data_IF_398625782675
#
_entry.id   IF_398625782675
#
_cell.length_a   1.000
_cell.length_b   1.000
_cell.length_c   1.000
_cell.angle_alpha   90.00
_cell.angle_beta   90.00
_cell.angle_gamma   90.00
#
_symmetry.space_group_name_H-M   'P 1'
#
loop_
_entity.id
_entity.type
_entity.pdbx_description
1 polymer ?
#
# COMPACT_ATOMS: atom_id res chain seq x y z
N UNK A 1 -28.20 27.61 9.29
CA UNK A 1 -27.83 26.26 10.11
C UNK A 1 -26.09 26.50 10.34
N UNK A 2 -25.89 27.14 11.63
CA UNK A 2 -24.58 27.41 11.59
C UNK A 2 -24.03 26.09 12.36
N UNK A 3 -22.60 26.01 12.03
CA UNK A 3 -21.76 24.94 13.16
C UNK A 3 -21.67 25.73 13.53
N UNK A 4 -21.31 25.50 14.98
CA UNK A 4 -20.18 26.21 16.21
C UNK A 4 -18.43 26.48 15.85
N UNK A 5 -17.48 26.94 16.17
CA UNK A 5 -16.27 27.13 16.92
C UNK A 5 -15.84 26.52 17.34
N UNK A 6 -15.35 25.23 17.53
CA UNK A 6 -13.86 24.82 18.31
C UNK A 6 -13.17 25.62 19.02
N UNK A 7 -13.09 26.44 20.34
CA UNK A 7 -12.23 26.78 21.00
C UNK A 7 -11.02 25.83 21.97
N UNK A 8 -9.97 25.48 21.68
CA UNK A 8 -9.29 25.14 23.01
C UNK A 8 -8.61 25.65 23.11
N UNK A 9 -9.25 26.44 24.67
CA UNK A 9 -8.41 27.01 26.06
C UNK A 9 -9.08 26.05 27.46
N UNK A 10 -8.41 25.21 27.82
CA UNK A 10 -7.99 25.19 29.55
C UNK A 10 -7.50 23.91 29.60
N UNK A 11 -6.27 24.05 30.09
CA UNK A 11 -5.88 22.97 30.61
C UNK A 11 -5.62 23.22 32.18
N UNK A 12 -6.51 22.08 32.92
CA UNK A 12 -6.25 22.56 34.42
C UNK A 12 -5.34 20.98 34.59
N UNK A 13 -4.21 21.02 35.57
CA UNK A 13 -3.48 19.75 36.12
C UNK A 13 -4.31 19.38 37.28
N UNK A 14 -4.42 18.00 37.03
CA UNK A 14 -4.53 16.70 38.60
C UNK A 14 -3.76 15.84 38.27
N UNK A 15 -3.27 15.38 39.17
CA UNK A 15 -2.29 14.44 39.63
C UNK A 15 -3.08 12.83 38.90
N UNK A 16 -1.65 12.38 38.88
CA UNK A 16 -2.17 10.87 37.93
C UNK A 16 -2.45 9.83 39.75
N UNK A 17 -3.90 9.11 39.68
CA UNK A 17 -3.81 8.04 39.15
C UNK A 17 -5.54 7.20 39.05
N UNK A 18 -5.35 7.27 37.61
CA UNK A 18 -6.76 6.99 37.18
C UNK A 18 -6.54 5.09 36.27
N UNK A 19 -6.71 4.01 37.12
CA UNK A 19 -6.99 3.11 36.20
C UNK A 19 -7.66 3.27 35.07
N UNK A 20 -7.60 3.53 33.69
CA UNK A 20 -8.50 3.88 32.73
C UNK A 20 -9.54 2.89 32.60
N UNK A 21 -10.71 3.04 32.44
CA UNK A 21 -11.61 2.33 32.15
C UNK A 21 -11.33 1.68 30.60
N UNK A 22 -11.65 0.19 30.16
CA UNK A 22 -11.48 0.34 28.59
C UNK A 22 -12.31 0.51 27.91
N UNK A 23 -11.49 1.10 26.64
CA UNK A 23 -12.31 1.89 26.25
C UNK A 23 -12.13 1.05 24.64
N UNK A 24 -13.47 1.03 24.36
CA UNK A 24 -13.94 -0.09 23.51
C UNK A 24 -15.02 0.56 22.27
N UNK A 25 -14.30 0.53 21.44
CA UNK A 25 -14.33 1.24 20.07
C UNK A 25 -15.29 0.73 19.07
N UNK A 26 -16.69 0.91 18.75
CA UNK A 26 -17.71 -0.22 17.96
C UNK A 26 -17.40 0.51 16.36
N UNK A 27 -17.34 -0.93 15.25
CA UNK A 27 -17.65 -0.51 14.06
C UNK A 27 -15.96 0.09 13.54
N UNK A 28 -14.86 -0.29 14.34
CA UNK A 28 -13.66 -0.31 14.55
C UNK A 28 -13.07 -0.89 12.76
N UNK A 29 -12.62 0.14 12.31
CA UNK A 29 -11.74 0.21 10.71
C UNK A 29 -10.44 -0.86 11.52
N UNK A 30 -10.25 -1.96 10.88
CA UNK A 30 -9.18 -2.72 11.25
C UNK A 30 -7.80 -2.25 9.35
N UNK A 31 -6.90 -1.81 10.10
CA UNK A 31 -5.11 -0.96 9.13
C UNK A 31 -4.75 -1.65 8.68
N UNK A 32 -4.58 -3.28 9.08
CA UNK A 32 -3.45 -4.03 8.97
C UNK A 32 -3.58 -4.55 7.36
N UNK A 33 -4.65 -4.79 7.04
CA UNK A 33 -4.53 -4.98 5.37
C UNK A 33 -5.77 -4.46 4.81
N UNK A 34 -5.66 -4.46 3.29
CA UNK A 34 -6.07 -3.66 2.51
C UNK A 34 -7.71 -3.46 2.36
N UNK A 35 -8.33 -4.74 2.85
CA UNK A 35 -9.53 -5.21 2.63
C UNK A 35 -10.94 -4.07 3.82
N UNK A 36 -9.85 -3.43 4.80
CA UNK A 36 -10.01 -2.58 6.03
C UNK A 36 -11.76 -2.68 6.82
N UNK A 37 -11.09 -4.08 7.22
CA UNK A 37 -12.82 -4.71 7.20
C UNK A 37 -13.40 -3.73 8.70
N UNK A 38 -14.39 -2.82 8.49
CA UNK A 38 -15.41 -2.08 9.58
C UNK A 38 -16.13 -2.45 10.12
N UNK A 39 -16.19 -3.86 10.02
CA UNK A 39 -17.30 -4.65 11.04
C UNK A 39 -17.37 -5.25 12.51
N UNK A 40 -15.67 -4.84 12.73
CA UNK A 40 -14.93 -5.19 14.14
C UNK A 40 -15.35 -3.98 14.95
N UNK A 41 -15.51 -4.80 16.81
CA UNK A 41 -15.08 -4.19 17.82
C UNK A 41 -13.78 -4.19 18.24
N UNK A 42 -13.26 -3.00 18.71
CA UNK A 42 -11.35 -3.01 19.32
C UNK A 42 -11.36 -2.37 20.81
N UNK A 43 -11.26 -3.08 21.80
CA UNK A 43 -11.26 -2.84 23.34
C UNK A 43 -9.62 -2.93 23.64
N UNK A 44 -9.47 -1.57 24.26
CA UNK A 44 -7.94 -1.45 24.82
C UNK A 44 -8.31 -2.07 26.01
N UNK A 45 -7.19 -2.65 26.68
CA UNK A 45 -6.67 -3.13 27.99
C UNK A 45 -6.15 -2.58 29.06
N UNK A 46 -6.31 -2.59 30.39
CA UNK A 46 -5.61 -1.89 31.39
C UNK A 46 -4.21 -2.19 31.11
N UNK A 47 -3.59 -3.34 30.61
CA UNK A 47 -2.27 -3.38 30.84
C UNK A 47 -1.79 -2.99 28.99
N UNK A 48 -2.92 -2.07 28.75
CA UNK A 48 -2.47 -1.80 27.15
C UNK A 48 -1.91 -2.68 26.28
N UNK A 49 -2.72 -3.90 26.28
CA UNK A 49 -3.10 -5.12 25.07
C UNK A 49 -4.21 -4.49 24.75
N UNK A 50 -5.08 -5.32 23.24
CA UNK A 50 -5.93 -5.24 22.76
C UNK A 50 -6.25 -6.21 22.03
N UNK A 51 -7.51 -5.92 22.41
CA UNK A 51 -8.77 -7.42 22.09
C UNK A 51 -9.46 -6.78 21.14
N UNK A 52 -9.55 -7.26 19.98
CA UNK A 52 -10.55 -7.20 18.58
C UNK A 52 -11.58 -8.66 18.85
N UNK A 53 -12.87 -7.91 18.74
CA UNK A 53 -14.06 -8.76 18.28
C UNK A 53 -14.76 -8.78 17.54
N UNK A 54 -15.56 -9.74 16.97
CA UNK A 54 -16.63 -9.99 15.92
C UNK A 54 -15.93 -10.96 14.42
N UNK A 55 -14.67 -10.98 14.61
CA UNK A 55 -14.43 -12.10 13.43
C UNK A 55 -13.20 -12.80 13.79
N UNK A 56 -12.78 -14.20 13.47
CA UNK A 56 -11.44 -14.58 13.30
C UNK A 56 -10.77 -14.17 11.91
N UNK A 57 -9.62 -13.17 12.04
CA UNK A 57 -9.12 -12.85 11.60
C UNK A 57 -7.32 -13.19 11.92
N UNK A 58 -6.39 -14.32 11.06
CA UNK A 58 -5.39 -14.38 11.40
C UNK A 58 -4.02 -13.36 11.79
N UNK A 59 -4.30 -12.68 10.50
CA UNK A 59 -3.67 -11.39 10.03
C UNK A 59 -4.02 -10.29 11.22
N UNK A 60 -4.96 -10.07 11.71
CA UNK A 60 -5.57 -9.01 12.94
C UNK A 60 -4.46 -9.34 14.75
N UNK A 61 -5.03 -10.84 14.66
CA UNK A 61 -4.41 -11.65 15.54
C UNK A 61 -2.99 -11.19 15.72
N UNK A 62 -2.32 -11.39 15.08
CA UNK A 62 -0.74 -11.26 14.50
C UNK A 62 -0.68 -9.88 14.44
N UNK A 63 -1.14 -9.02 14.10
CA UNK A 63 -0.61 -7.43 14.38
C UNK A 63 -1.02 -6.81 15.73
N UNK A 64 -2.05 -7.28 16.32
CA UNK A 64 -2.79 -7.09 17.61
C UNK A 64 -1.69 -7.49 18.87
N UNK A 65 -0.83 -8.44 18.71
CA UNK A 65 0.51 -9.16 19.55
C UNK A 65 1.34 -8.33 19.55
N UNK A 66 1.71 -7.73 18.36
CA UNK A 66 2.90 -6.35 18.13
C UNK A 66 2.06 -5.17 19.14
N UNK A 67 1.30 -4.87 19.83
CA UNK A 67 0.95 -3.99 20.36
C UNK A 67 0.41 -4.05 21.80
N UNK A 68 1.55 -4.72 22.38
CA UNK A 68 1.58 -5.67 23.88
C UNK A 68 1.85 -4.61 24.75
N UNK A 69 2.97 -4.12 24.24
CA UNK A 69 4.18 -3.20 25.24
C UNK A 69 3.52 -1.72 25.49
N UNK A 70 3.25 -1.76 27.10
CA UNK A 70 2.71 -0.21 27.60
C UNK A 70 4.01 0.58 27.71
N UNK A 71 5.20 0.00 27.77
CA UNK A 71 6.28 1.12 27.46
C UNK A 71 6.76 1.95 26.21
N UNK A 72 6.54 3.13 26.44
CA UNK A 72 6.34 3.90 25.66
C UNK A 72 8.07 3.48 24.68
N UNK A 73 8.04 3.35 23.80
CA UNK A 73 9.68 3.49 23.26
C UNK A 73 9.90 5.25 22.93
N UNK A 74 11.55 4.90 23.33
CA UNK A 74 12.21 6.08 23.39
C UNK A 74 13.07 6.37 21.72
N UNK A 75 13.12 8.09 21.70
CA UNK A 75 13.56 8.10 20.08
C UNK A 75 15.26 7.52 20.58
N UNK A 76 15.99 7.38 19.23
CA UNK A 76 17.21 7.31 19.38
C UNK A 76 18.29 7.33 18.30
N UNK A 77 19.25 8.12 18.50
CA UNK A 77 20.12 8.11 17.40
C UNK A 77 21.37 7.50 18.21
N UNK A 78 22.17 7.03 16.63
CA UNK A 78 22.72 6.06 17.27
C UNK A 78 22.95 4.94 18.22
N UNK A 79 22.06 4.30 18.23
CA UNK A 79 20.92 3.47 19.69
C UNK A 79 21.37 3.95 20.89
N UNK A 80 21.39 5.28 20.76
CA UNK A 80 21.67 5.80 22.19
C UNK A 80 20.08 6.94 22.15
N UNK A 81 19.03 6.54 23.62
CA UNK A 81 18.14 6.81 23.88
C UNK A 81 18.38 8.88 23.64
N UNK A 82 17.47 9.32 23.06
CA UNK A 82 17.50 11.05 23.28
C UNK A 82 15.94 11.18 23.47
N UNK A 83 16.25 12.37 24.07
CA UNK A 83 14.87 13.89 23.58
C UNK A 83 14.39 13.47 22.29
N UNK A 84 12.96 13.58 21.95
CA UNK A 84 12.42 13.71 21.29
C UNK A 84 12.81 14.37 19.88
N UNK A 85 13.06 16.09 20.77
CA UNK A 85 13.63 17.25 20.02
C UNK A 85 14.20 16.88 19.81
N UNK A 86 15.45 16.43 20.26
CA UNK A 86 17.12 15.91 19.72
C UNK A 86 17.05 15.16 18.59
N UNK A 87 16.16 14.59 18.59
CA UNK A 87 16.31 13.39 17.65
C UNK A 87 15.68 13.93 16.17
N UNK A 88 14.34 14.92 16.29
CA UNK A 88 13.96 15.69 14.81
C UNK A 88 15.27 16.61 14.59
N UNK A 89 15.89 17.14 15.62
CA UNK A 89 17.08 18.26 14.81
C UNK A 89 18.10 17.41 14.17
N UNK A 90 18.72 16.33 15.07
CA UNK A 90 19.58 15.16 14.16
C UNK A 90 19.38 14.87 13.03
N UNK A 91 17.82 14.68 12.51
CA UNK A 91 17.15 14.11 11.58
C UNK A 91 16.79 15.04 10.35
N UNK A 92 16.62 16.50 10.62
CA UNK A 92 16.89 17.47 10.09
C UNK A 92 17.97 17.34 9.22
N UNK A 93 19.20 17.50 10.09
CA UNK A 93 20.36 17.89 10.15
C UNK A 93 20.79 17.00 9.11
N UNK A 94 20.99 15.42 8.38
CA UNK A 94 20.82 14.74 7.85
C UNK A 94 19.99 15.15 6.47
N UNK A 95 19.05 15.41 6.66
CA UNK A 95 17.81 15.64 5.18
C UNK A 95 18.85 17.63 4.56
N UNK A 96 19.04 18.21 5.81
CA UNK A 96 19.50 19.16 5.13
C UNK A 96 21.20 19.12 4.40
N UNK A 97 21.67 18.50 4.62
CA UNK A 97 23.04 18.06 4.18
C UNK A 97 22.64 16.86 2.88
N UNK A 98 21.68 16.57 3.00
CA UNK A 98 21.61 15.64 1.72
C UNK A 98 21.02 15.69 0.38
N UNK A 99 21.73 15.36 -1.11
CA UNK A 99 20.75 16.16 -2.32
C UNK A 99 20.22 15.14 -2.81
N UNK A 100 20.46 13.89 -2.49
CA UNK A 100 19.41 13.04 -3.04
C UNK A 100 18.76 12.40 -2.24
N UNK A 101 17.68 12.34 -1.09
CA UNK A 101 17.38 11.75 -0.02
C UNK A 101 16.02 10.89 -0.73
N UNK A 102 16.06 9.97 -0.36
CA UNK A 102 14.74 8.69 -0.34
C UNK A 102 14.38 8.85 0.87
N UNK A 103 12.67 9.08 0.33
CA UNK A 103 11.42 8.59 1.54
C UNK A 103 11.15 7.64 1.02
N UNK A 104 11.06 6.29 1.77
CA UNK A 104 11.07 5.26 1.51
C UNK A 104 9.74 4.11 2.39
N UNK A 105 9.16 3.03 1.98
CA UNK A 105 8.55 2.45 2.82
C UNK A 105 7.16 3.32 2.32
N UNK A 106 6.71 4.30 2.80
CA UNK A 106 6.13 4.99 2.95
C UNK A 106 4.78 4.99 3.63
N UNK A 107 4.60 3.84 4.57
CA UNK A 107 3.69 3.24 5.32
C UNK A 107 2.63 4.52 6.23
N UNK A 108 2.14 5.02 5.89
CA UNK A 108 1.16 5.64 6.33
C UNK A 108 -0.17 6.10 6.36
N UNK A 109 -1.14 6.83 6.67
CA UNK A 109 -2.26 7.56 6.34
C UNK A 109 -2.29 8.82 5.53
N UNK A 110 -3.97 9.05 5.23
CA UNK A 110 -3.66 10.63 4.28
C UNK A 110 -2.75 11.64 4.92
N UNK A 111 -3.00 11.89 5.98
CA UNK A 111 -2.41 13.08 6.41
C UNK A 111 -0.67 12.69 6.39
N UNK A 112 -0.36 12.03 6.83
CA UNK A 112 1.27 11.34 6.79
C UNK A 112 1.59 11.40 5.15
N UNK A 113 1.27 11.05 4.27
CA UNK A 113 1.77 11.15 3.11
C UNK A 113 1.72 12.43 2.36
N UNK A 114 0.36 13.61 3.13
CA UNK A 114 0.36 14.93 2.80
C UNK A 114 1.43 15.62 3.20
N UNK A 115 1.78 15.14 4.65
CA UNK A 115 3.06 15.85 4.90
C UNK A 115 4.36 15.48 4.75
N UNK A 116 4.74 14.38 4.34
CA UNK A 116 5.96 13.82 3.66
C UNK A 116 6.04 14.61 2.58
N UNK A 117 4.66 14.58 1.49
CA UNK A 117 5.20 15.69 0.38
C UNK A 117 5.81 16.58 0.35
N UNK A 118 4.95 17.36 1.54
CA UNK A 118 5.68 18.71 1.70
C UNK A 118 6.75 19.17 1.95
N UNK A 119 7.26 17.78 2.92
CA UNK A 119 8.70 17.46 3.56
C UNK A 119 9.90 17.62 2.01
N UNK A 120 9.22 16.86 1.51
CA UNK A 120 10.20 16.02 -0.10
C UNK A 120 10.25 17.22 -0.45
N UNK A 121 9.10 18.37 -0.66
CA UNK A 121 9.13 19.43 -1.30
C UNK A 121 10.23 20.39 -0.94
N UNK A 122 10.22 20.76 0.31
CA UNK A 122 11.26 21.29 0.87
C UNK A 122 12.85 20.63 0.77
N UNK A 123 13.17 19.28 0.83
CA UNK A 123 14.23 18.77 0.41
C UNK A 123 14.66 18.07 -0.86
N UNK A 124 13.74 18.53 -1.49
CA UNK A 124 14.14 17.63 -2.84
C UNK A 124 14.28 16.04 -3.23
N UNK A 125 13.24 15.29 -2.43
CA UNK A 125 13.35 13.68 -2.04
C UNK A 125 12.86 13.56 -3.51
N UNK A 126 13.49 11.97 -3.59
CA UNK A 126 12.54 10.59 -4.39
C UNK A 126 11.32 10.17 -3.46
N UNK A 127 10.53 9.70 -3.88
CA UNK A 127 9.66 8.76 -2.79
C UNK A 127 9.03 7.75 -4.08
N UNK A 128 8.97 6.86 -2.99
CA UNK A 128 8.95 5.55 -3.51
C UNK A 128 8.38 4.38 -2.03
N UNK A 129 7.24 3.84 -2.41
CA UNK A 129 6.51 2.91 -1.16
C UNK A 129 7.05 1.28 -1.30
N UNK A 130 7.06 1.05 -0.38
CA UNK A 130 7.20 -0.75 0.18
C UNK A 130 6.87 -1.60 -1.32
N UNK A 131 6.11 -0.84 -1.73
CA UNK A 131 4.81 -1.89 -2.92
C UNK A 131 5.35 -1.52 -4.35
N UNK A 132 6.61 -0.63 -4.13
CA UNK A 132 6.66 0.50 -5.52
C UNK A 132 6.35 -0.04 -7.14
N UNK A 133 6.97 -1.64 -6.73
CA UNK A 133 7.59 -2.37 -7.77
C UNK A 133 5.80 -2.63 -8.68
N UNK A 134 4.98 -3.39 -7.44
CA UNK A 134 3.61 -3.92 -7.52
C UNK A 134 2.66 -2.71 -7.81
N UNK A 135 2.88 -1.22 -7.79
CA UNK A 135 2.28 -0.33 -7.56
C UNK A 135 2.38 0.67 -8.90
N UNK A 136 3.97 0.36 -9.43
CA UNK A 136 4.19 0.84 -10.55
C UNK A 136 3.58 -0.40 -12.30
N UNK A 137 3.81 -1.22 -11.75
CA UNK A 137 3.27 -2.44 -12.32
C UNK A 137 1.64 -2.41 -12.91
N UNK A 138 0.94 -2.02 -11.83
CA UNK A 138 -0.33 -1.87 -12.49
C UNK A 138 -0.52 -0.41 -12.91
N UNK A 139 -0.09 0.32 -12.53
CA UNK A 139 -0.43 1.84 -12.59
C UNK A 139 0.61 2.36 -14.26
N UNK A 140 1.24 1.56 -14.84
CA UNK A 140 1.85 1.74 -16.53
C UNK A 140 0.98 1.56 -17.58
N UNK A 141 0.31 0.50 -16.84
CA UNK A 141 -0.84 -0.56 -17.84
C UNK A 141 -2.07 0.49 -18.00
N UNK A 142 -2.35 1.49 -16.65
CA UNK A 142 -3.80 2.16 -16.74
C UNK A 142 -3.69 3.28 -17.10
N UNK A 143 -2.21 3.98 -17.56
CA UNK A 143 -1.52 4.85 -17.91
C UNK A 143 -1.15 4.42 -19.99
N UNK A 144 -0.96 3.21 -20.14
CA UNK A 144 -1.11 3.36 -21.62
C UNK A 144 -2.39 3.30 -22.42
N UNK A 145 -3.00 2.25 -21.21
CA UNK A 145 -4.21 1.41 -21.84
C UNK A 145 -5.69 1.47 -21.20
N UNK A 146 -5.60 2.54 -20.46
CA UNK A 146 -6.71 2.46 -19.53
C UNK A 146 -7.02 0.86 -18.63
N UNK A 147 -7.93 0.82 -18.20
CA UNK A 147 -8.55 -0.35 -17.42
C UNK A 147 -10.13 -0.20 -17.21
N UNK A 148 -10.61 -1.73 -17.08
CA UNK A 148 -12.33 -1.43 -16.24
C UNK A 148 -11.96 -1.95 -14.77
N UNK A 149 -12.52 -1.00 -14.15
CA UNK A 149 -11.93 -1.82 -12.52
C UNK A 149 -13.69 -1.64 -12.00
N UNK A 150 -13.51 -2.98 -10.62
CA UNK A 150 -14.74 -3.29 -10.09
C UNK A 150 -14.70 -2.94 -8.98
N UNK A 151 -16.01 -2.24 -7.44
CA UNK A 151 -15.68 -2.46 -6.37
C UNK A 151 -15.60 -3.75 -5.87
N UNK A 152 -15.57 -3.73 -4.59
CA UNK A 152 -15.84 -4.98 -3.49
C UNK A 152 -17.59 -4.94 -3.70
N UNK A 153 -18.41 -3.98 -3.82
CA UNK A 153 -19.56 -4.00 -4.09
C UNK A 153 -20.01 -4.66 -4.78
N UNK A 154 -19.44 -4.27 -6.13
CA UNK A 154 -20.00 -5.19 -7.42
C UNK A 154 -19.43 -6.47 -7.45
N UNK A 155 -18.59 -7.06 -6.58
CA UNK A 155 -18.11 -8.54 -6.19
C UNK A 155 -19.11 -8.87 -5.85
N UNK A 156 -19.79 -8.45 -4.70
CA UNK A 156 -20.32 -8.84 -3.66
C UNK A 156 -22.01 -9.19 -4.30
N UNK A 157 -22.15 -8.25 -5.35
CA UNK A 157 -23.71 -7.95 -5.64
C UNK A 157 -24.03 -8.23 -7.04
N UNK A 158 -23.17 -8.34 -7.62
CA UNK A 158 -23.49 -8.46 -9.32
C UNK A 158 -22.68 -9.75 -10.07
N UNK A 159 -21.23 -9.98 -9.48
CA UNK A 159 -20.05 -10.73 -10.31
C UNK A 159 -21.07 -12.03 -9.69
N UNK A 160 -21.46 -12.63 -11.09
CA UNK A 160 -21.87 -13.94 -10.82
C UNK A 160 -20.60 -15.24 -11.43
N UNK A 161 -19.52 -14.38 -12.08
CA UNK A 161 -18.65 -15.31 -12.51
C UNK A 161 -16.86 -14.64 -11.87
N UNK A 162 -16.06 -14.75 -10.81
CA UNK A 162 -14.78 -14.31 -10.36
C UNK A 162 -14.07 -15.43 -11.05
N UNK A 163 -12.78 -14.50 -11.94
CA UNK A 163 -11.73 -15.65 -12.22
C UNK A 163 -10.77 -14.96 -11.80
N UNK A 164 -10.09 -15.94 -10.92
CA UNK A 164 -8.70 -15.59 -10.21
C UNK A 164 -7.71 -15.70 -11.23
N UNK A 165 -6.52 -15.07 -11.61
CA UNK A 165 -5.21 -14.85 -12.56
C UNK A 165 -3.83 -15.01 -11.33
N UNK A 166 -3.45 -16.28 -11.31
CA UNK A 166 -1.82 -15.81 -10.27
C UNK A 166 -2.30 -15.85 -8.95
N UNK A 167 -3.23 -15.69 -8.64
CA UNK A 167 -3.32 -14.96 -7.32
C UNK A 167 -4.50 -16.32 -6.07
N UNK A 168 -4.21 -15.83 -5.33
CA UNK A 168 -4.78 -16.69 -4.16
C UNK A 168 -5.01 -15.90 -3.06
N UNK A 169 -6.46 -15.04 -2.89
CA UNK A 169 -6.25 -13.96 -2.28
C UNK A 169 -6.20 -14.27 -0.79
N UNK A 170 -7.08 -15.66 0.01
CA UNK A 170 -6.94 -15.64 1.40
C UNK A 170 -5.45 -15.77 2.34
N UNK A 171 -4.40 -15.89 1.36
CA UNK A 171 -3.33 -15.76 2.04
C UNK A 171 -3.01 -14.42 2.53
N UNK A 172 -3.04 -13.53 2.19
CA UNK A 172 -2.57 -11.81 2.21
C UNK A 172 -3.99 -11.28 2.50
N UNK A 173 -4.87 -11.83 2.54
CA UNK A 173 -6.50 -11.24 2.41
C UNK A 173 -7.25 -12.22 3.48
N UNK A 174 -7.41 -12.42 4.50
CA UNK A 174 -7.84 -13.87 4.81
C UNK A 174 -9.69 -13.22 5.61
N UNK A 175 -10.22 -12.14 4.73
CA UNK A 175 -11.38 -12.34 5.19
C UNK A 175 -11.84 -12.08 3.73
N UNK A 176 -11.21 -12.66 2.54
CA UNK A 176 -11.37 -11.43 1.14
C UNK A 176 -12.82 -12.36 0.65
N UNK A 177 -12.91 -13.49 1.25
CA UNK A 177 -14.08 -14.34 0.33
C UNK A 177 -15.42 -14.01 1.06
N UNK A 178 -15.44 -13.68 2.56
CA UNK A 178 -16.26 -13.30 3.09
C UNK A 178 -16.87 -11.81 2.70
N UNK A 179 -15.83 -11.26 2.92
CA UNK A 179 -16.55 -9.93 2.05
C UNK A 179 -16.80 -9.98 0.83
N UNK A 180 -16.63 -10.64 -0.74
CA UNK A 180 -17.58 -10.69 -1.85
C UNK A 180 -18.48 -10.95 -1.89
N UNK A 181 -18.55 -12.33 -0.71
CA UNK A 181 -19.96 -13.08 -0.71
C UNK A 181 -20.74 -12.21 -0.05
N UNK A 182 -22.14 -12.23 -1.20
CA UNK A 182 -23.79 -11.56 -0.69
C UNK A 182 -24.53 -12.19 -0.58
N UNK A 183 -25.47 -12.12 -0.26
CA UNK A 183 -27.18 -12.88 -0.29
C UNK A 183 -27.18 -12.17 -2.29
N UNK A 184 -27.17 -13.38 -2.96
CA UNK A 184 -27.05 -13.26 -4.43
C UNK A 184 -28.75 -14.15 -5.04
N UNK A 185 -29.92 -13.88 -6.00
CA UNK A 185 -30.39 -14.30 -6.50
C UNK A 185 -29.91 -15.85 -7.45
N UNK A 186 -28.73 -15.46 -7.86
CA UNK A 186 -27.84 -15.96 -8.77
C UNK A 186 -26.19 -17.03 -8.10
N UNK A 187 -26.43 -18.57 -8.75
CA UNK A 187 -25.23 -18.86 -8.58
C UNK A 187 -23.72 -18.37 -8.74
N UNK A 188 -23.35 -18.57 -8.08
CA UNK A 188 -21.50 -18.18 -7.78
C UNK A 188 -20.95 -19.24 -8.75
N UNK A 189 -19.93 -18.34 -9.67
CA UNK A 189 -18.81 -19.67 -10.11
C UNK A 189 -17.30 -18.60 -9.60
N UNK A 190 -16.28 -19.41 -9.27
CA UNK A 190 -14.96 -19.58 -9.09
C UNK A 190 -14.01 -19.96 -9.89
N UNK A 191 -13.98 -19.06 -10.98
CA UNK A 191 -12.76 -20.07 -11.80
C UNK A 191 -11.03 -19.61 -11.48
N UNK A 192 -10.04 -20.62 -11.42
CA UNK A 192 -9.01 -20.01 -10.91
C UNK A 192 -8.46 -20.74 -12.35
N UNK A 193 -7.55 -19.67 -12.91
CA UNK A 193 -7.11 -20.06 -14.30
C UNK A 193 -5.71 -19.11 -14.04
N UNK A 194 -4.76 -20.50 -14.39
CA UNK A 194 -3.43 -20.17 -14.21
C UNK A 194 -2.77 -20.32 -12.91
N UNK A 195 -3.34 -20.49 -11.90
CA UNK A 195 -2.95 -21.15 -10.56
C UNK A 195 -3.82 -22.12 -10.00
N UNK A 196 -3.50 -22.46 -8.83
CA UNK A 196 -3.99 -23.68 -8.05
C UNK A 196 -5.45 -22.88 -7.47
N UNK A 197 -6.38 -23.62 -7.14
CA UNK A 197 -7.72 -22.99 -6.09
C UNK A 197 -7.06 -22.51 -5.16
N UNK A 198 -7.34 -21.74 -4.59
CA UNK A 198 -7.02 -20.90 -2.97
C UNK A 198 -7.97 -21.37 -1.96
N UNK A 199 -7.42 -22.24 -1.23
CA UNK A 199 -8.09 -22.51 0.00
C UNK A 199 -9.18 -21.96 0.66
N UNK A 200 -8.97 -20.72 1.17
CA UNK A 200 -10.21 -19.81 1.71
C UNK A 200 -11.31 -20.29 0.50
N UNK A 201 -11.27 -20.25 -0.76
CA UNK A 201 -12.55 -20.09 -1.00
C UNK A 201 -13.60 -21.10 -1.15
N UNK A 202 -12.81 -22.93 -0.36
CA UNK A 202 -13.66 -23.88 0.00
C UNK A 202 -14.63 -23.38 0.96
N UNK A 203 -14.24 -22.40 1.88
CA UNK A 203 -15.61 -22.17 2.86
C UNK A 203 -16.93 -20.96 2.66
N UNK A 204 -17.07 -20.75 0.69
CA UNK A 204 -18.17 -20.24 0.13
C UNK A 204 -19.02 -21.06 0.20
N UNK A 205 -20.15 -20.77 0.76
CA UNK A 205 -21.45 -21.82 0.48
C UNK A 205 -21.94 -21.32 -0.61
N UNK A 206 -22.34 -22.35 -1.58
CA UNK A 206 -22.89 -22.41 -2.74
C UNK A 206 -22.42 -21.69 -4.15
N UNK A 207 -21.23 -21.81 -3.89
CA UNK A 207 -20.30 -21.76 -5.15
C UNK A 207 -19.65 -22.51 -5.82
N UNK A 208 -19.65 -22.44 -7.05
CA UNK A 208 -18.97 -23.83 -7.91
C UNK A 208 -17.19 -23.29 -7.92
N UNK A 209 -16.61 -23.93 -7.77
CA UNK A 209 -15.25 -23.64 -7.44
C UNK A 209 -14.11 -24.31 -9.02
N UNK A 210 -13.55 -24.36 -9.63
CA UNK A 210 -13.38 -24.89 -10.50
C UNK A 210 -11.78 -24.27 -11.17
N UNK A 211 -10.60 -24.87 -11.04
CA UNK A 211 -9.28 -25.12 -11.50
C UNK A 211 -9.14 -25.43 -13.21
N UNK A 212 -8.83 -23.72 -13.84
CA UNK A 212 -8.17 -24.57 -14.91
C UNK A 212 -6.68 -24.31 -15.58
N UNK A 213 -5.76 -25.30 -15.61
CA UNK A 213 -4.52 -24.48 -16.57
C UNK A 213 -3.18 -24.56 -15.61
N UNK A 214 -3.53 -24.79 -14.06
CA UNK A 214 -3.02 -24.33 -12.64
C UNK A 214 -1.47 -24.58 -13.11
N UNK A 215 -0.28 -24.91 -14.46
CA UNK A 215 0.50 -24.83 -14.87
C UNK A 215 1.31 -24.45 -15.91
N UNK A 216 -0.16 -24.23 -16.72
CA UNK A 216 0.43 -23.21 -17.49
C UNK A 216 1.39 -21.83 -17.54
N UNK A 217 2.37 -22.15 -18.46
CA UNK A 217 3.23 -20.95 -18.29
C UNK A 217 2.28 -19.84 -18.61
N UNK A 218 2.30 -18.19 -18.01
CA UNK A 218 1.29 -17.21 -17.64
C UNK A 218 1.12 -16.64 -18.85
N UNK A 219 2.57 -16.04 -19.48
CA UNK A 219 2.41 -15.51 -20.68
C UNK A 219 1.97 -15.85 -21.63
N UNK A 220 2.48 -17.33 -22.05
CA UNK A 220 1.62 -18.30 -22.93
C UNK A 220 0.03 -18.45 -23.04
N UNK A 221 -0.39 -18.53 -21.60
CA UNK A 221 -1.87 -18.51 -21.21
C UNK A 221 -2.38 -17.31 -21.76
N UNK A 222 -1.92 -16.06 -20.89
CA UNK A 222 -2.49 -14.48 -21.54
C UNK A 222 -2.55 -14.44 -22.76
N UNK A 223 -1.36 -14.40 -23.96
CA UNK A 223 -1.45 -14.76 -25.04
C UNK A 223 -2.78 -15.58 -25.93
N UNK A 224 -2.39 -16.68 -25.80
CA UNK A 224 -3.69 -17.54 -26.03
C UNK A 224 -4.95 -17.26 -26.00
N UNK A 225 -5.07 -16.74 -24.91
CA UNK A 225 -6.79 -16.34 -24.55
C UNK A 225 -7.04 -14.77 -24.59
N UNK A 226 -6.09 -13.90 -24.91
CA UNK A 226 -6.03 -12.90 -25.87
C UNK A 226 -6.41 -12.45 -27.16
N UNK A 227 -5.56 -13.88 -27.88
CA UNK A 227 -6.47 -13.90 -29.23
C UNK A 227 -7.42 -14.45 -29.30
N UNK A 228 -8.10 -15.42 -28.35
CA UNK A 228 -9.39 -16.42 -28.70
C UNK A 228 -10.85 -14.88 -28.13
N UNK A 229 -10.02 -14.37 -27.58
CA UNK A 229 -10.93 -13.02 -26.51
C UNK A 229 -11.17 -11.71 -27.99
N UNK A 230 -10.01 -11.96 -28.81
CA UNK A 230 -10.43 -11.08 -30.20
C UNK A 230 -11.18 -11.77 -31.42
N UNK A 231 -11.56 -13.17 -30.85
CA UNK A 231 -12.30 -13.77 -32.05
C UNK A 231 -11.18 -14.68 -32.66
N UNK A 232 -10.17 -14.91 -32.69
CA UNK A 232 -8.90 -15.79 -33.54
C UNK A 232 -10.17 -17.29 -33.57
N UNK A 233 -10.07 -17.61 -34.42
CA UNK A 233 -10.38 -18.99 -34.67
C UNK A 233 -9.34 -20.06 -33.54
N UNK A 234 -9.73 -21.16 -32.99
CA UNK A 234 -9.17 -22.37 -32.34
C UNK A 234 -8.50 -22.82 -33.38
N UNK A 235 -8.42 -23.08 -34.39
CA UNK A 235 -8.24 -24.04 -35.08
C UNK A 235 -6.74 -23.06 -35.35
N UNK A 236 -6.97 -22.12 -36.14
CA UNK A 236 -5.53 -20.96 -36.18
C UNK A 236 -4.30 -20.97 -34.93
N UNK A 237 -4.92 -21.33 -33.95
CA UNK A 237 -3.98 -21.00 -32.99
C UNK A 237 -3.43 -22.68 -32.81
N UNK A 238 -4.21 -23.51 -32.48
CA UNK A 238 -3.65 -25.01 -32.41
C UNK A 238 -2.30 -25.72 -33.56
N UNK A 239 -2.23 -24.79 -34.51
CA UNK A 239 -0.86 -25.27 -35.15
C UNK A 239 0.35 -24.72 -34.33
N UNK A 240 0.25 -23.39 -33.68
CA UNK A 240 1.11 -22.84 -33.24
C UNK A 240 2.52 -23.62 -31.89
N UNK A 241 1.50 -24.63 -31.43
CA UNK A 241 2.28 -25.22 -30.52
C UNK A 241 1.71 -26.89 -30.68
N UNK A 242 2.65 -27.98 -30.21
CA UNK A 242 2.52 -28.99 -30.26
C UNK A 242 1.99 -29.82 -29.07
N UNK A 243 1.35 -29.08 -28.06
CA UNK A 243 0.55 -29.18 -26.60
C UNK A 243 -0.91 -27.88 -26.78
N UNK A 244 -0.90 -27.36 -27.71
CA UNK A 244 -1.74 -26.23 -27.88
C UNK A 244 -3.18 -26.37 -27.90
N UNK A 245 -3.88 -27.71 -27.85
CA UNK A 245 -4.91 -27.74 -28.34
C UNK A 245 -5.67 -28.15 -26.99
N UNK A 246 -5.21 -28.68 -26.18
CA UNK A 246 -5.72 -28.69 -24.69
C UNK A 246 -5.71 -27.75 -24.33
N UNK A 247 -4.90 -26.85 -24.30
CA UNK A 247 -4.51 -24.89 -23.37
C UNK A 247 -6.06 -24.53 -24.12
N UNK A 248 -5.84 -24.69 -25.55
CA UNK A 248 -6.85 -23.76 -26.58
C UNK A 248 -8.44 -24.22 -26.36
N UNK A 249 -8.75 -25.64 -25.99
CA UNK A 249 -9.82 -25.63 -25.72
C UNK A 249 -10.73 -25.61 -24.01
N UNK A 250 -9.65 -25.83 -23.37
CA UNK A 250 -9.47 -25.19 -21.72
C UNK A 250 -10.03 -24.00 -22.16
N UNK A 251 -9.20 -22.76 -22.35
CA UNK A 251 -10.13 -21.65 -22.76
C UNK A 251 -11.17 -20.94 -23.60
N UNK A 252 -11.75 -21.88 -24.46
CA UNK A 252 -12.37 -21.92 -25.28
C UNK A 252 -14.00 -22.06 -24.58
N UNK A 253 -13.58 -23.23 -23.54
CA UNK A 253 -14.74 -23.51 -22.68
C UNK A 253 -15.12 -22.36 -21.65
N UNK A 254 -13.70 -21.75 -21.06
CA UNK A 254 -13.65 -20.47 -19.89
C UNK A 254 -14.67 -19.22 -21.18
N UNK A 255 -14.32 -18.93 -22.33
CA UNK A 255 -15.02 -18.09 -23.23
C UNK A 255 -16.39 -18.04 -23.10
N UNK A 256 -16.80 -19.84 -23.11
CA UNK A 256 -18.35 -19.92 -23.53
C UNK A 256 -18.70 -19.63 -21.87
N UNK A 257 -18.05 -20.20 -20.34
CA UNK A 257 -18.50 -19.23 -19.43
C UNK A 257 -18.83 -18.10 -19.20
N UNK A 258 -17.74 -17.03 -19.62
CA UNK A 258 -18.09 -15.77 -19.92
C UNK A 258 -18.50 -15.16 -20.67
N UNK A 259 -19.28 -15.77 -21.88
CA UNK A 259 -20.16 -15.36 -22.41
C UNK A 259 -21.48 -15.72 -21.77
N UNK A 260 -21.83 -16.82 -20.72
CA UNK A 260 -22.92 -16.98 -20.36
C UNK A 260 -23.10 -16.30 -19.34
N UNK A 261 -21.91 -15.21 -18.72
CA UNK A 261 -22.25 -14.85 -17.16
C UNK A 261 -22.71 -13.74 -17.33
N UNK A 262 -23.40 -12.87 -16.64
CA UNK A 262 -23.91 -11.66 -16.53
C UNK A 262 -22.98 -10.71 -16.19
N UNK A 263 -22.10 -10.92 -15.57
CA UNK A 263 -21.01 -10.07 -14.73
C UNK A 263 -19.87 -10.75 -14.62
N UNK A 264 -19.15 -10.70 -15.19
CA UNK A 264 -17.40 -11.44 -15.00
C UNK A 264 -16.51 -10.50 -14.07
N UNK A 265 -15.99 -11.23 -13.22
CA UNK A 265 -14.72 -9.99 -12.62
C UNK A 265 -13.22 -10.69 -12.65
N UNK A 266 -12.19 -10.42 -13.75
CA UNK A 266 -10.99 -10.81 -13.34
C UNK A 266 -10.27 -10.24 -12.24
N UNK A 267 -9.83 -10.95 -11.14
CA UNK A 267 -8.97 -10.85 -9.94
C UNK A 267 -7.42 -11.26 -10.41
N UNK A 268 -6.96 -10.27 -9.78
CA UNK A 268 -5.28 -10.43 -9.58
C UNK A 268 -4.54 -9.86 -8.65
N UNK A 269 -3.81 -10.10 -8.02
CA UNK A 269 -2.60 -9.45 -7.43
C UNK A 269 -1.50 -8.93 -7.99
N UNK A 270 -0.94 -7.91 -7.93
CA UNK A 270 0.17 -6.85 -9.23
C UNK A 270 1.15 -7.41 -8.35
N UNK A 271 1.27 -7.43 -6.76
CA UNK A 271 2.59 -8.14 -5.88
C UNK A 271 2.87 -9.58 -6.49
N UNK A 272 2.08 -10.48 -6.28
CA UNK A 272 2.48 -11.45 -6.50
C UNK A 272 2.63 -12.23 -7.90
N UNK A 273 2.29 -11.26 -9.16
CA UNK A 273 2.78 -11.41 -10.02
C UNK A 273 4.00 -10.61 -10.20
N UNK A 274 4.23 -9.84 -9.65
CA UNK A 274 5.72 -9.17 -9.59
C UNK A 274 6.70 -10.42 -8.74
N UNK A 275 6.37 -11.25 -7.09
CA UNK A 275 6.95 -12.06 -6.99
C UNK A 275 7.26 -13.06 -8.48
N UNK A 276 6.56 -13.43 -8.70
CA UNK A 276 7.04 -14.74 -10.01
C UNK A 276 7.52 -14.24 -10.89
N UNK A 277 7.41 -12.52 -11.61
CA UNK A 277 7.61 -12.66 -13.21
C UNK A 277 9.00 -11.28 -13.10
N UNK A 278 8.71 -10.81 -12.22
CA UNK A 278 9.63 -9.33 -12.06
C UNK A 278 8.27 -8.21 -12.54
N UNK A 279 8.53 -7.11 -12.12
CA UNK A 279 8.13 -6.02 -12.41
C UNK A 279 7.32 -5.79 -13.98
N UNK A 280 8.52 -6.20 -14.79
CA UNK A 280 8.23 -5.94 -16.00
C UNK A 280 7.35 -7.10 -16.98
N UNK A 281 7.40 -8.49 -16.49
CA UNK A 281 6.88 -9.33 -16.61
C UNK A 281 5.68 -9.17 -15.98
N UNK A 282 5.12 -8.88 -14.66
CA UNK A 282 3.62 -8.15 -14.10
C UNK A 282 3.22 -7.24 -15.00
N UNK A 283 3.69 -6.17 -15.39
CA UNK A 283 3.59 -5.12 -15.99
C UNK A 283 2.76 -5.80 -17.48
N UNK A 284 3.39 -6.40 -18.45
CA UNK A 284 3.27 -7.27 -19.16
C UNK A 284 2.15 -8.33 -19.23
N UNK A 285 1.95 -8.95 -18.35
CA UNK A 285 0.66 -9.72 -17.90
C UNK A 285 -0.76 -9.10 -17.64
N UNK A 286 -0.62 -7.85 -16.75
CA UNK A 286 -1.77 -6.84 -15.84
C UNK A 286 -2.17 -6.40 -17.55
N UNK A 287 -1.18 -6.14 -18.77
CA UNK A 287 -1.78 -5.36 -20.33
C UNK A 287 -2.64 -6.25 -20.81
N UNK A 288 -2.18 -7.36 -20.48
CA UNK A 288 -2.78 -9.01 -21.46
C UNK A 288 -4.10 -9.22 -20.78
N UNK A 289 -4.09 -9.13 -19.43
CA UNK A 289 -5.48 -9.16 -18.59
C UNK A 289 -6.32 -8.50 -18.98
N UNK A 290 -5.85 -6.46 -19.02
CA UNK A 290 -6.76 -5.83 -19.09
C UNK A 290 -7.45 -5.69 -20.89
N UNK A 291 -6.46 -5.97 -21.52
CA UNK A 291 -7.03 -6.30 -23.21
C UNK A 291 -8.10 -7.43 -23.22
N UNK A 292 -7.66 -8.51 -22.41
CA UNK A 292 -8.77 -9.74 -22.30
C UNK A 292 -10.28 -8.75 -22.03
N UNK A 293 -10.16 -8.78 -20.69
CA UNK A 293 -11.46 -7.96 -20.02
C UNK A 293 -12.18 -6.87 -20.96
N UNK A 294 -11.43 -5.95 -21.92
CA UNK A 294 -11.45 -5.08 -22.89
C UNK A 294 -12.43 -5.88 -24.33
N UNK A 295 -11.27 -6.75 -24.56
CA UNK A 295 -12.47 -7.45 -25.52
C UNK A 295 -13.81 -8.49 -24.91
N UNK A 296 -13.66 -8.80 -24.01
CA UNK A 296 -15.11 -9.59 -23.35
C UNK A 296 -16.18 -8.18 -23.31
N UNK A 297 -15.65 -7.34 -22.70
CA UNK A 297 -16.60 -5.91 -23.16
C UNK A 297 -17.40 -5.39 -24.20
N UNK A 298 -16.91 -6.33 -25.45
CA UNK A 298 -18.06 -5.86 -26.69
C UNK A 298 -18.95 -6.65 -26.85
N UNK A 299 -19.17 -7.33 -25.53
CA UNK A 299 -20.01 -8.95 -25.83
C UNK A 299 -21.24 -9.13 -24.77
N UNK A 300 -20.02 -8.99 -23.64
CA UNK A 300 -21.07 -8.76 -22.17
C UNK A 300 -19.88 -7.54 -21.14
N UNK A 301 -20.83 -7.80 -20.00
CA UNK A 301 -19.74 -6.90 -19.15
C UNK A 301 -18.89 -7.87 -18.04
N UNK A 302 -17.85 -7.28 -18.35
CA UNK A 302 -16.46 -7.77 -17.34
C UNK A 302 -16.12 -6.46 -16.70
N UNK A 303 -15.19 -6.46 -15.99
CA UNK A 303 -14.03 -5.95 -15.21
C UNK A 303 -12.79 -6.73 -14.71
N UNK A 304 -12.20 -5.61 -13.90
CA UNK A 304 -11.07 -6.13 -13.44
C UNK A 304 -10.85 -5.36 -11.98
N UNK A 305 -10.56 -6.78 -10.96
CA UNK A 305 -10.26 -6.31 -9.21
C UNK A 305 -8.79 -6.69 -8.93
N UNK A 306 -8.21 -5.63 -9.14
CA UNK A 306 -6.42 -5.65 -8.72
C UNK A 306 -6.21 -5.94 -7.25
N UNK A 307 -6.08 -6.78 -6.51
CA UNK A 307 -5.67 -7.06 -5.19
C UNK A 307 -4.24 -6.19 -4.36
N UNK A 308 -4.68 -5.24 -4.08
CA UNK A 308 -3.02 -4.28 -3.53
C UNK A 308 -3.23 -3.44 -2.39
N UNK A 309 -2.95 -2.54 -2.28
CA UNK A 309 -2.87 -1.55 -1.26
C UNK A 309 -1.90 -1.89 -0.06
N UNK A 310 -1.51 -2.99 0.33
CA UNK A 310 -1.11 -3.37 1.47
C UNK A 310 -0.23 -2.06 2.44
N UNK A 311 -0.29 -2.15 3.85
CA UNK A 311 0.73 -0.98 4.43
C UNK A 311 0.30 0.73 3.84
N UNK A 312 -1.17 1.09 3.36
CA UNK A 312 -1.41 2.73 2.59
C UNK A 312 -1.14 2.85 1.78
N UNK A 313 -0.35 1.18 0.99
CA UNK A 313 0.32 1.68 -0.61
C UNK A 313 -0.54 2.63 -1.31
N UNK A 314 -2.14 2.05 -1.79
CA UNK A 314 -2.75 2.60 -2.47
C UNK A 314 -3.53 4.04 -1.88
N UNK A 315 -3.71 4.30 -0.53
CA UNK A 315 -3.50 5.96 0.42
C UNK A 315 -2.18 6.92 -0.03
N UNK A 316 -1.58 6.36 -0.11
CA UNK A 316 0.17 7.19 -0.68
C UNK A 316 -0.16 7.17 -2.12
N UNK A 317 -0.17 6.35 -2.69
CA UNK A 317 -0.03 6.56 -4.26
C UNK A 317 -1.05 7.45 -4.57
N UNK A 318 -2.25 7.27 -3.91
CA UNK A 318 -3.69 8.78 -4.28
C UNK A 318 -3.59 9.97 -3.59
N UNK A 319 -2.52 10.03 -2.94
CA UNK A 319 -2.40 11.35 -1.77
C UNK A 319 -1.26 11.92 -2.63
N UNK A 320 -0.26 11.13 -3.09
CA UNK A 320 0.85 11.85 -4.30
C UNK A 320 0.63 11.94 -5.37
N UNK A 321 -0.80 11.16 -5.73
CA UNK A 321 -0.91 11.34 -7.39
C UNK A 321 -2.31 13.03 -7.08
N UNK A 322 -2.93 13.18 -6.39
CA UNK A 322 -3.51 14.23 -6.10
C UNK A 322 -2.70 15.86 -6.01
N UNK A 323 -1.69 15.46 -5.11
CA UNK A 323 -1.53 16.65 -4.57
C UNK A 323 0.21 16.51 -6.14
N UNK A 324 0.44 15.83 -6.94
CA UNK A 324 1.71 15.64 -7.48
C UNK A 324 0.60 16.02 -8.93
N UNK A 325 0.10 14.93 -9.02
CA UNK A 325 -0.55 15.18 -10.57
C UNK A 325 0.02 13.31 -11.29
N UNK A 326 1.37 13.06 -10.48
CA UNK A 326 1.82 12.01 -11.26
C UNK A 326 2.03 11.06 -10.03
N UNK A 327 1.88 9.83 -10.08
CA UNK A 327 1.82 8.71 -9.44
C UNK A 327 3.39 8.04 -8.78
N UNK A 328 3.45 7.56 -7.59
CA UNK A 328 4.86 6.84 -7.03
C UNK A 328 5.46 5.81 -7.96
N UNK A 329 6.57 5.67 -8.05
CA UNK A 329 7.81 6.59 -7.16
C UNK A 329 7.64 7.67 -8.24
N UNK A 330 8.16 8.92 -7.62
CA UNK A 330 8.60 10.12 -8.28
C UNK A 330 9.83 10.63 -7.35
N UNK A 331 10.35 11.94 -8.07
CA UNK A 331 11.27 12.95 -7.92
C UNK A 331 10.79 14.07 -7.88
N UNK A 332 10.14 14.87 -6.27
CA UNK A 332 9.75 15.89 -5.76
C UNK A 332 11.24 16.92 -6.10
N UNK A 333 11.49 17.65 -7.03
CA UNK A 333 12.49 18.77 -6.46
C UNK A 333 12.24 19.85 -5.70
N UNK A 334 13.51 20.09 -4.69
CA UNK A 334 13.54 21.36 -3.65
C UNK A 334 12.73 22.47 -4.54
N UNK A 335 11.83 22.76 -3.51
CA UNK A 335 11.32 24.41 -3.64
C UNK A 335 11.88 25.30 -3.63
N UNK A 336 13.13 25.73 -4.66
CA UNK A 336 13.56 27.46 -4.66
C UNK A 336 12.69 28.12 -4.30
N UNK A 337 12.80 28.91 -2.68
CA UNK A 337 12.29 29.61 -2.18
C UNK A 337 12.45 31.43 -2.76
N UNK A 338 11.96 32.04 -3.34
CA UNK A 338 12.57 33.78 -4.23
C UNK A 338 13.45 34.17 -3.24
N UNK A 339 14.09 34.47 -4.06
CA UNK A 339 16.18 34.59 -3.56
C UNK A 339 16.83 34.39 -3.97
N UNK A 340 16.72 32.70 -4.18
CA UNK A 340 17.72 32.00 -5.06
C UNK A 340 18.18 32.26 -6.41
N UNK A 341 19.65 33.10 -6.28
CA UNK A 341 19.78 34.02 -7.47
C UNK A 341 19.80 33.11 -8.73
N UNK A 342 20.51 33.89 -9.75
CA UNK A 342 20.94 33.45 -11.16
C UNK A 342 21.14 32.25 -11.40
N UNK A 343 20.30 31.07 -11.91
CA UNK A 343 20.44 29.90 -13.23
C UNK A 343 20.62 29.81 -14.06
N UNK A 344 22.08 28.92 -13.79
CA UNK A 344 22.04 28.49 -15.32
C UNK A 344 20.77 27.60 -16.05
N UNK A 345 19.77 27.74 -15.67
CA UNK A 345 18.48 26.84 -15.88
C UNK A 345 18.25 25.45 -16.51
N UNK A 346 19.40 24.49 -15.84
CA UNK A 346 19.56 23.01 -15.71
C UNK A 346 18.99 22.80 -14.47
N UNK A 347 19.01 23.27 -13.38
CA UNK A 347 17.99 23.09 -12.29
C UNK A 347 16.82 22.42 -12.08
N UNK A 348 16.50 21.50 -12.50
CA UNK A 348 15.02 20.77 -12.96
C UNK A 348 13.93 21.11 -11.95
N UNK A 349 13.11 21.99 -12.22
CA UNK A 349 12.04 22.41 -11.08
C UNK A 349 10.97 21.72 -11.61
N UNK A 350 10.60 21.05 -12.71
CA UNK A 350 9.59 19.83 -12.72
C UNK A 350 10.01 18.55 -11.99
N UNK A 351 8.74 18.55 -11.24
CA UNK A 351 8.27 16.90 -11.02
C UNK A 351 8.75 15.80 -11.97
N UNK A 352 9.42 14.46 -11.47
CA UNK A 352 10.04 13.50 -12.21
C UNK A 352 9.64 12.37 -12.09
N UNK A 353 8.31 11.67 -13.11
CA UNK A 353 8.10 10.48 -12.65
C UNK A 353 8.42 9.61 -13.40
N UNK A 354 9.34 8.18 -12.80
CA UNK A 354 9.89 7.10 -13.81
C UNK A 354 10.01 5.97 -12.60
N UNK A 355 9.15 5.14 -12.95
CA UNK A 355 8.83 3.86 -12.11
C UNK A 355 10.12 2.83 -12.55
N UNK A 356 11.27 3.08 -13.18
CA UNK A 356 12.61 2.03 -13.35
C UNK A 356 13.79 2.94 -12.76
N UNK A 357 13.61 4.06 -13.14
CA UNK A 357 15.13 5.44 -12.45
C UNK A 357 14.53 5.32 -10.67
N UNK A 358 13.49 5.71 -10.31
CA UNK A 358 13.21 5.56 -8.97
C UNK A 358 12.95 4.65 -8.46
N UNK A 359 13.01 3.50 -8.92
CA UNK A 359 12.29 2.44 -7.58
C UNK A 359 14.05 2.54 -6.83
N UNK A 360 13.30 1.87 -5.15
CA UNK A 360 14.39 1.84 -4.24
C UNK A 360 15.01 1.29 -4.32
N UNK A 361 14.70 -0.51 -4.62
CA UNK A 361 15.77 -1.26 -4.94
C UNK A 361 17.08 -1.01 -5.62
N UNK A 362 16.63 -0.35 -6.84
CA UNK A 362 17.90 0.21 -8.17
C UNK A 362 18.90 1.33 -7.37
N UNK A 363 17.90 2.30 -6.63
CA UNK A 363 18.35 3.66 -6.25
C UNK A 363 19.79 3.34 -4.73
N UNK A 364 19.25 2.14 -3.90
CA UNK A 364 20.46 1.86 -2.74
C UNK A 364 21.28 0.73 -4.04
N UNK A 365 20.90 0.01 -4.91
CA UNK A 365 21.92 -0.97 -5.62
C UNK A 365 22.76 -0.10 -6.27
N UNK A 366 22.77 0.92 -7.11
CA UNK A 366 23.48 1.64 -7.94
C UNK A 366 24.44 3.01 -6.84
N UNK A 367 24.11 3.08 -5.83
CA UNK A 367 24.07 4.24 -4.81
C UNK A 367 23.86 5.53 -5.00
N UNK A 368 22.45 5.69 -5.79
CA UNK A 368 21.94 6.93 -5.88
C UNK A 368 21.36 8.22 -4.68
N UNK A 369 21.28 7.54 -3.52
CA UNK A 369 20.97 8.25 -2.12
C UNK A 369 22.18 8.55 -1.56
N UNK A 370 22.07 9.64 -0.68
CA UNK A 370 23.07 9.93 0.46
C UNK A 370 22.24 10.53 1.82
N UNK A 371 20.75 10.02 1.86
CA UNK A 371 20.45 9.45 3.05
C UNK A 371 18.82 8.63 2.77
N UNK A 372 18.67 8.02 3.27
CA UNK A 372 17.09 7.34 3.80
C UNK A 372 16.23 7.89 5.10
N UNK A 373 15.12 8.21 4.50
CA UNK A 373 13.88 8.27 5.59
C UNK A 373 13.24 7.11 5.62
N UNK A 374 13.38 6.19 5.86
CA UNK A 374 12.25 4.86 6.51
C UNK A 374 11.03 5.22 6.92
N UNK A 375 9.47 5.17 6.26
CA UNK A 375 8.42 5.37 6.92
C UNK A 375 7.54 4.03 7.37
N UNK A 376 7.75 3.99 8.50
CA UNK A 376 6.79 2.16 8.71
C UNK A 376 5.55 2.11 10.00
N UNK A 377 4.45 3.08 9.59
CA UNK A 377 4.04 3.41 11.03
C UNK A 377 2.33 2.25 11.04
N UNK A 378 2.25 1.58 10.15
CA UNK A 378 1.22 0.19 10.26
C UNK A 378 1.61 -1.20 10.84
N UNK A 379 3.15 -1.34 10.54
CA UNK A 379 3.34 -2.20 11.04
C UNK A 379 4.79 -2.02 10.90
N UNK A 380 5.84 -2.84 11.63
CA UNK A 380 7.51 -2.90 11.55
C UNK A 380 8.10 -3.60 10.37
N UNK A 381 7.83 -3.26 9.73
CA UNK A 381 8.75 -3.17 8.28
C UNK A 381 9.71 -2.56 8.35
N UNK A 382 10.82 -3.99 7.67
CA UNK A 382 12.42 -3.50 8.03
C UNK A 382 12.54 -2.22 6.98
N UNK A 383 13.54 -2.11 7.40
CA UNK A 383 14.03 -1.35 5.99
C UNK A 383 15.17 -2.16 5.24
N UNK A 384 15.78 -1.55 3.78
CA UNK A 384 16.53 -2.81 2.85
C UNK A 384 17.44 -2.90 3.48
N UNK A 385 18.11 -4.09 3.50
CA UNK A 385 19.28 -4.75 4.39
C UNK A 385 20.59 -4.48 3.62
N UNK A 386 20.43 -4.06 2.21
CA UNK A 386 21.58 -3.63 1.04
C UNK A 386 21.73 -2.07 1.36
N UNK A 387 20.77 -1.23 2.47
CA UNK A 387 21.60 -0.11 2.84
C UNK A 387 23.12 -0.24 3.06
N UNK A 388 23.75 1.07 3.00
CA UNK A 388 24.93 0.72 3.07
C UNK A 388 25.24 1.85 4.34
N UNK A 389 26.28 1.67 5.11
CA UNK A 389 26.68 1.98 6.09
C UNK A 389 26.89 3.00 6.52
N UNK A 390 27.17 3.74 5.28
CA UNK A 390 27.68 5.45 5.01
C UNK A 390 26.55 5.97 4.81
N UNK A 391 25.55 5.72 4.07
CA UNK A 391 24.12 6.82 4.02
C UNK A 391 23.82 6.14 5.31
N UNK A 392 23.39 8.13 5.85
CA UNK A 392 23.04 7.40 6.86
C UNK A 392 21.14 7.31 7.34
N UNK A 393 20.41 6.97 8.02
CA UNK A 393 18.94 6.33 7.88
C UNK A 393 18.27 7.16 8.98
N UNK A 394 16.88 7.84 8.62
CA UNK A 394 16.20 8.15 9.79
C UNK A 394 15.42 7.28 9.58
N UNK A 395 14.61 6.62 10.42
CA UNK A 395 13.61 5.72 10.96
C UNK A 395 12.35 6.22 11.40
N UNK A 396 11.08 6.38 10.91
CA UNK A 396 10.18 7.02 11.88
C UNK A 396 9.15 6.26 11.42
N UNK A 397 8.48 5.75 12.76
CA UNK A 397 7.24 4.00 12.78
C UNK A 397 7.03 3.56 14.21
N UNK A 398 6.60 2.16 13.71
CA UNK A 398 6.28 1.27 14.91
C UNK A 398 7.23 1.47 15.72
N UNK A 399 7.08 1.54 17.13
CA UNK A 399 7.88 1.58 18.45
C UNK A 399 8.97 -0.07 18.18
N UNK A 400 8.20 -1.35 17.75
CA UNK A 400 9.31 -2.51 17.51
C UNK A 400 10.76 -2.37 16.47
N UNK A 401 10.60 -1.05 15.55
CA UNK A 401 12.25 -0.66 15.15
C UNK A 401 13.07 -0.57 15.61
N UNK A 402 12.62 -0.46 16.95
CA UNK A 402 13.89 0.75 17.62
C UNK A 402 15.10 -0.51 17.96
N UNK A 403 14.93 -1.53 18.23
CA UNK A 403 16.24 -2.70 18.30
C UNK A 403 17.02 -2.70 17.23
N UNK A 404 16.15 -3.00 16.57
CA UNK A 404 16.44 -3.09 15.01
C UNK A 404 17.54 -1.98 14.82
N UNK A 405 17.00 -1.13 15.12
CA UNK A 405 17.98 0.91 14.44
C UNK A 405 18.81 0.89 16.03
N UNK A 406 18.67 0.27 16.91
CA UNK A 406 19.93 0.41 17.44
C UNK A 406 20.93 -0.54 17.23
N UNK A 407 20.52 -1.62 17.05
CA UNK A 407 21.63 -3.09 15.93
C UNK A 407 22.03 -2.28 15.12
N UNK A 408 21.88 -1.21 14.30
CA UNK A 408 22.63 -0.81 12.95
C UNK A 408 23.78 -0.76 13.24
N UNK A 409 24.38 -0.42 13.87
CA UNK A 409 25.90 0.18 13.84
C UNK A 409 26.67 1.14 12.95
N UNK A 410 25.46 2.11 12.52
CA UNK A 410 25.49 3.24 11.22
C UNK A 410 25.17 4.08 11.85
N UNK A 411 25.30 5.47 11.38
CA UNK A 411 24.30 6.76 11.33
C UNK A 411 22.66 6.56 11.31
N UNK A 412 22.44 6.37 12.50
CA UNK A 412 20.76 5.96 12.52
C UNK A 412 20.27 7.21 13.74
N UNK A 413 19.03 7.60 13.10
CA UNK A 413 18.09 8.23 13.45
C UNK A 413 16.65 7.28 13.96
N UNK A 414 16.28 6.92 15.13
CA UNK A 414 14.75 6.22 15.40
C UNK A 414 13.97 7.49 15.66
N UNK A 415 12.60 7.30 15.34
CA UNK A 415 11.48 8.30 16.05
C UNK A 415 10.70 7.52 16.19
N UNK A 416 9.89 6.91 17.36
CA UNK A 416 8.86 6.22 17.44
C UNK A 416 7.17 7.24 17.23
N UNK A 417 6.47 6.62 16.39
CA UNK A 417 5.20 7.25 15.56
C UNK A 417 4.05 6.19 16.27
N UNK A 418 2.63 7.22 16.31
CA UNK A 418 1.54 6.87 16.42
C UNK A 418 1.38 6.03 15.28
N UNK A 419 0.30 4.60 15.23
CA UNK A 419 -0.17 3.43 14.27
C UNK A 419 -1.26 4.28 14.05
N UNK A 420 -1.91 4.56 12.52
CA UNK A 420 -3.51 5.03 12.49
C UNK A 420 -3.95 3.90 12.90
N UNK A 421 -5.79 3.99 13.64
CA UNK A 421 -6.20 3.36 13.75
C UNK A 421 -6.21 2.63 15.06
N UNK A 422 -4.80 2.82 15.79
CA UNK A 422 -4.29 2.18 16.96
C UNK A 422 -3.85 3.26 18.12
N UNK A 423 -3.26 4.07 17.50
CA UNK A 423 -2.97 5.45 18.58
C UNK A 423 -3.39 6.98 18.11
N UNK A 424 -4.19 6.41 17.36
CA UNK A 424 -4.11 8.07 16.69
C UNK A 424 -5.26 7.39 15.52
N UNK A 425 -6.42 8.49 15.35
CA UNK A 425 -7.26 8.66 14.20
C UNK A 425 -6.43 8.71 12.45
N UNK A 426 -7.20 8.57 11.88
CA UNK A 426 -6.22 8.52 10.18
C UNK A 426 -7.66 8.44 9.25
N UNK A 427 -7.44 8.31 8.16
CA UNK A 427 -7.82 7.45 6.95
C UNK A 427 -6.79 7.00 5.96
N UNK A 428 -7.48 6.11 5.51
CA UNK A 428 -6.96 4.81 4.34
C UNK A 428 -8.15 4.52 3.24
N UNK A 429 -7.90 4.65 2.33
CA UNK A 429 -7.77 4.25 0.95
C UNK A 429 -7.95 2.75 0.96
N UNK A 430 -9.17 1.97 0.65
CA UNK A 430 -9.50 1.07 0.45
C UNK A 430 -9.00 -0.11 -0.71
N UNK A 431 -8.94 -1.02 -0.37
CA UNK A 431 -8.17 -1.89 -2.03
C UNK A 431 -9.27 -1.48 -3.39
N UNK A 432 -10.08 -1.20 -3.15
CA UNK A 432 -11.06 -0.75 -4.51
C UNK A 432 -10.87 0.67 -4.80
N UNK A 433 -9.51 0.97 -4.50
CA UNK A 433 -9.09 2.50 -4.48
C UNK A 433 -10.23 4.14 -4.48
N UNK A 434 -11.33 3.35 -4.54
CA UNK A 434 -12.71 4.24 -4.28
C UNK A 434 -13.32 4.89 -2.94
N UNK A 435 -13.12 4.44 -1.55
CA UNK A 435 -13.43 4.33 -0.95
C UNK A 435 -12.34 4.70 0.31
N UNK A 436 -12.48 6.08 0.99
CA UNK A 436 -11.77 6.42 2.14
C UNK A 436 -12.96 6.10 2.78
N UNK A 437 -11.64 5.17 4.07
CA UNK A 437 -12.40 4.33 5.33
C UNK A 437 -11.64 5.33 6.61
N UNK A 438 -12.30 6.22 7.28
CA UNK A 438 -11.78 6.73 8.92
C UNK A 438 -11.42 5.76 9.14
N UNK A 439 -10.27 5.66 9.88
CA UNK A 439 -9.65 5.34 11.30
C UNK A 439 -9.94 5.96 12.81
N UNK A 440 -10.45 5.04 14.08
CA UNK A 440 -10.72 5.58 14.80
C UNK A 440 -9.46 4.71 15.86
N UNK A 441 -8.67 5.71 16.85
CA UNK A 441 -8.03 5.21 17.83
C UNK A 441 -8.31 4.22 18.62
N UNK A 442 -8.23 2.65 18.48
CA UNK A 442 -8.26 2.04 19.65
C UNK A 442 -7.28 2.12 21.13
N UNK A 443 -6.69 3.02 21.23
CA UNK A 443 -6.79 3.13 22.51
C UNK A 443 -5.63 5.19 22.47
N UNK A 444 -5.70 5.44 23.80
CA UNK A 444 -5.17 6.89 23.86
C UNK A 444 -3.77 6.59 24.06
N UNK A 445 -2.52 6.95 23.26
CA UNK A 445 -1.32 7.11 23.12
C UNK A 445 -0.51 8.26 22.87
N UNK A 446 -0.01 8.99 23.62
CA UNK A 446 0.97 10.17 23.56
C UNK A 446 2.26 9.55 22.26
N UNK A 447 2.16 9.06 21.27
CA UNK A 447 2.89 8.87 20.23
C UNK A 447 2.62 9.91 18.73
N UNK A 448 3.84 10.89 18.55
CA UNK A 448 3.48 11.90 17.52
C UNK A 448 2.48 11.14 16.23
N UNK A 449 2.43 11.67 15.51
CA UNK A 449 1.45 11.32 14.19
C UNK A 449 3.03 11.33 12.87
N UNK A 450 2.56 10.69 11.87
CA UNK A 450 3.54 10.56 10.89
C UNK A 450 3.43 12.10 10.68
N UNK A 451 1.95 12.81 10.07
CA UNK A 451 2.51 14.18 10.02
C UNK A 451 3.09 15.32 11.10
N UNK A 452 2.56 14.79 12.09
CA UNK A 452 3.12 16.26 12.93
C UNK A 452 4.99 16.00 13.10
N UNK A 453 5.40 14.71 12.83
CA UNK A 453 6.80 14.24 12.87
C UNK A 453 7.60 15.29 11.59
N UNK A 454 6.58 15.17 10.49
CA UNK A 454 6.88 15.74 8.80
C UNK A 454 6.90 16.61 9.05
N UNK A 455 5.67 17.56 9.45
CA UNK A 455 6.09 19.01 9.85
C UNK A 455 6.62 19.68 10.75
N UNK A 456 7.44 19.18 12.10
CA UNK A 456 8.25 19.54 12.45
C UNK A 456 9.61 19.58 12.18
N UNK A 457 9.76 18.62 11.02
CA UNK A 457 11.11 18.15 10.90
C UNK A 457 11.34 19.51 9.22
N UNK A 458 10.06 19.75 8.36
CA UNK A 458 9.61 20.93 7.76
C UNK A 458 10.19 21.82 8.08
N UNK A 459 9.56 22.46 9.05
CA UNK A 459 9.68 23.96 10.12
C UNK A 459 11.53 23.47 10.39
N UNK A 460 12.10 22.86 11.25
CA UNK A 460 13.51 22.36 11.12
C UNK A 460 14.34 22.96 9.91
N UNK A 461 13.89 21.66 9.12
CA UNK A 461 14.61 22.93 8.01
C UNK A 461 15.00 23.75 7.54
N UNK A 462 14.18 24.59 7.16
CA UNK A 462 13.59 25.85 7.08
C UNK A 462 14.31 27.27 7.86
N UNK A 463 14.15 26.17 8.91
CA UNK A 463 15.39 27.42 10.34
C UNK A 463 17.32 27.41 10.00
N UNK A 464 17.13 25.74 9.32
CA UNK A 464 18.65 25.51 9.13
C UNK A 464 19.51 26.47 7.54
N UNK A 465 18.24 26.55 6.01
CA UNK A 465 17.90 26.98 5.44
C UNK A 465 18.64 28.87 5.75
N UNK A 466 17.72 29.37 6.54
CA UNK A 466 18.03 30.83 7.13
C UNK A 466 19.08 30.85 7.55
N UNK A 467 19.87 29.85 8.84
CA UNK A 467 20.70 29.86 9.21
C UNK A 467 22.33 29.66 8.19
N UNK A 468 22.40 29.05 7.21
CA UNK A 468 22.82 29.32 6.44
C UNK A 468 23.41 30.58 5.21
N UNK A 469 21.67 31.27 5.42
CA UNK A 469 22.44 32.96 4.36
C UNK A 469 22.36 34.12 5.36
N UNK A 470 22.20 33.69 6.73
CA UNK A 470 23.01 35.05 7.68
C UNK A 470 24.08 34.60 7.88
#
# INVERSE_FOLDING_TARGET
MSFPPNDPTSAGSQGASNSAAPITVRDWTCPFCPLLCDDLAITGQPDGALAATGHDCPRLAQALAGFSTTEAASALVDGAPVAFDAALECAAEILAASRHPLFGALATDVAGARALYALAASCGATLDHLHGEAISAATRVVQDRGSFFATLSELRTRADLLIFFGCRPSESYPRFYERVLGPTDFAREYMFVGCEADPGAAGAPHVHIETMLPHADPFDLVALWSALSLGRLPSSLGTLRHDGTATIDALSTLAEKIAAAQYAVLVYEPAALVRSQGQAGASLLIEGLQRIVKAINDKTRAASFALGGADGAVTVNQAVTWLSGLPLPLRVPALRRDGDGDGDGSGGTSLDHDAHRYRTTRLIADRHIDALLWVASLAPSPWPPALAADVPAIVVGHPALAEQAAARGAPTVFIPAATPGIDSDGHLFRLDATVVVPLAAARARALPTIATIASRLDERLAAFSRKARS
#
